data_IF_408282359385
#
_entry.id   IF_408282359385
#
_cell.length_a   1.000
_cell.length_b   1.000
_cell.length_c   1.000
_cell.angle_alpha   90.00
_cell.angle_beta   90.00
_cell.angle_gamma   90.00
#
_symmetry.space_group_name_H-M   'P 1'
#
loop_
_entity.id
_entity.type
_entity.pdbx_description
1 polymer ?
#
# COMPACT_ATOMS: atom_id res chain seq x y z
N UNK A 1 15.21 -14.43 19.25
CA UNK A 1 14.54 -16.12 18.70
C UNK A 1 14.03 -16.21 20.17
N UNK A 2 14.61 -16.10 21.06
CA UNK A 2 14.31 -17.03 22.57
C UNK A 2 12.69 -16.53 23.11
N UNK A 3 12.48 -14.93 23.15
CA UNK A 3 11.31 -14.71 23.90
C UNK A 3 10.37 -14.76 22.88
N UNK A 4 10.59 -15.45 21.53
CA UNK A 4 9.82 -16.33 21.13
C UNK A 4 8.96 -17.02 20.90
N UNK A 5 9.90 -18.56 21.53
CA UNK A 5 9.97 -19.44 22.39
C UNK A 5 9.61 -19.68 23.92
N UNK A 6 9.26 -18.47 24.09
CA UNK A 6 8.40 -18.77 25.66
C UNK A 6 10.31 -18.89 26.86
N UNK A 7 11.12 -18.47 26.76
CA UNK A 7 12.18 -18.40 27.38
C UNK A 7 12.26 -16.71 27.58
N UNK A 8 11.66 -16.53 28.89
CA UNK A 8 11.08 -15.02 29.32
C UNK A 8 12.33 -14.40 30.16
N UNK A 9 13.49 -14.98 31.10
CA UNK A 9 14.17 -14.87 31.82
C UNK A 9 15.51 -15.23 30.84
N UNK A 10 15.63 -14.77 29.31
CA UNK A 10 17.11 -14.61 28.28
C UNK A 10 17.76 -13.91 28.99
N UNK A 11 18.98 -14.41 28.99
CA UNK A 11 19.69 -12.83 29.61
C UNK A 11 21.05 -13.10 28.48
N UNK A 12 21.33 -12.05 27.73
CA UNK A 12 22.27 -11.82 26.67
C UNK A 12 23.41 -11.47 26.83
N UNK A 13 24.52 -12.02 27.87
CA UNK A 13 26.14 -11.06 27.50
C UNK A 13 26.56 -9.70 26.64
N UNK A 14 27.44 -9.63 26.99
CA UNK A 14 28.12 -8.49 26.69
C UNK A 14 29.19 -9.16 25.66
N UNK A 15 28.84 -9.06 24.31
CA UNK A 15 29.72 -9.43 23.08
C UNK A 15 31.41 -9.43 23.13
N UNK A 16 31.66 -10.43 23.01
CA UNK A 16 33.25 -10.73 23.21
C UNK A 16 34.19 -10.94 21.67
N UNK A 17 34.76 -9.83 21.12
CA UNK A 17 35.28 -9.79 19.80
C UNK A 17 36.61 -9.87 20.22
N UNK A 18 37.03 -11.00 19.21
CA UNK A 18 38.00 -11.72 18.46
C UNK A 18 38.86 -11.62 16.97
N UNK A 19 40.08 -10.68 17.48
CA UNK A 19 40.52 -10.52 16.44
C UNK A 19 41.88 -11.55 15.89
N UNK A 20 41.71 -11.93 14.53
CA UNK A 20 42.63 -13.00 14.01
C UNK A 20 43.38 -12.47 13.41
N UNK A 21 44.22 -11.55 13.93
CA UNK A 21 45.58 -10.94 12.64
C UNK A 21 45.97 -11.61 11.47
N UNK A 22 46.42 -12.62 11.66
CA UNK A 22 46.76 -13.85 10.49
C UNK A 22 46.22 -14.04 9.71
N UNK A 23 44.91 -14.25 9.90
CA UNK A 23 43.67 -14.59 8.83
C UNK A 23 43.18 -13.60 8.39
N UNK A 24 43.03 -12.23 8.78
CA UNK A 24 42.16 -11.07 8.70
C UNK A 24 40.36 -11.33 8.85
N UNK A 25 40.38 -12.36 10.02
CA UNK A 25 39.19 -12.44 10.26
C UNK A 25 38.54 -11.53 11.66
N UNK A 26 37.17 -11.69 11.60
CA UNK A 26 37.05 -11.26 13.43
C UNK A 26 35.85 -12.40 13.87
N UNK A 27 35.84 -12.78 14.73
CA UNK A 27 35.25 -13.93 15.47
C UNK A 27 34.62 -12.79 17.06
N UNK A 28 33.17 -12.93 17.00
CA UNK A 28 32.36 -12.03 17.61
C UNK A 28 31.16 -13.19 18.48
N UNK A 29 31.75 -13.28 19.92
CA UNK A 29 30.92 -14.60 20.29
C UNK A 29 29.98 -13.86 21.84
N UNK A 30 28.84 -13.97 21.61
CA UNK A 30 27.67 -14.00 22.50
C UNK A 30 27.40 -14.64 23.43
N UNK A 31 27.80 -14.49 24.60
CA UNK A 31 27.29 -15.33 26.16
C UNK A 31 25.95 -15.49 26.13
N UNK A 32 25.46 -15.94 26.47
CA UNK A 32 24.04 -16.42 26.27
C UNK A 32 23.84 -17.63 27.58
N UNK A 33 22.34 -17.06 28.09
CA UNK A 33 21.91 -18.05 29.14
C UNK A 33 20.10 -17.92 28.50
N UNK A 34 19.63 -18.82 28.51
CA UNK A 34 18.61 -19.44 28.22
C UNK A 34 17.24 -19.22 28.98
N UNK A 35 17.58 -19.50 30.50
CA UNK A 35 16.56 -19.82 31.04
C UNK A 35 15.78 -20.83 31.26
N UNK A 36 14.60 -21.02 31.31
CA UNK A 36 13.68 -22.15 31.49
C UNK A 36 12.78 -21.58 30.20
N UNK A 37 11.47 -22.33 29.99
CA UNK A 37 10.87 -22.00 28.97
C UNK A 37 9.51 -22.64 29.50
N UNK A 38 8.53 -21.12 29.30
CA UNK A 38 7.50 -20.80 29.87
C UNK A 38 5.98 -20.90 28.94
N UNK A 39 4.97 -21.51 28.90
CA UNK A 39 3.93 -21.75 28.85
C UNK A 39 2.97 -21.05 29.44
N UNK A 40 1.61 -20.67 28.44
CA UNK A 40 0.67 -19.86 29.23
C UNK A 40 -0.72 -20.59 29.75
N UNK A 41 -0.48 -19.91 30.99
CA UNK A 41 -1.24 -21.11 32.11
C UNK A 41 -3.22 -20.54 31.96
N UNK A 42 -3.13 -18.67 31.50
CA UNK A 42 -4.40 -18.33 31.48
C UNK A 42 -4.01 -16.94 30.92
N UNK A 43 -5.23 -16.79 30.05
CA UNK A 43 -5.28 -15.36 29.50
C UNK A 43 -6.53 -14.90 29.52
N UNK A 44 -6.10 -13.54 30.46
CA UNK A 44 -7.78 -12.49 30.78
C UNK A 44 -7.38 -11.36 29.84
N UNK A 45 -8.60 -10.63 30.28
CA UNK A 45 -9.08 -9.01 29.79
C UNK A 45 -9.65 -8.15 30.44
N UNK A 46 -9.37 -7.43 30.96
CA UNK A 46 -10.00 -6.62 31.86
C UNK A 46 -10.02 -4.94 31.05
N UNK A 47 -10.96 -4.26 32.20
CA UNK A 47 -11.16 -2.27 31.42
C UNK A 47 -12.03 -2.59 30.23
N UNK A 48 -12.33 -3.74 29.34
CA UNK A 48 -13.85 -3.58 27.86
C UNK A 48 -14.77 -3.20 28.86
N UNK A 49 -15.98 -2.55 27.80
CA UNK A 49 -16.75 -1.87 27.98
C UNK A 49 -17.46 -1.94 26.82
N UNK A 50 -16.84 -1.56 25.67
CA UNK A 50 -16.97 -1.88 24.23
C UNK A 50 -17.45 -3.08 23.76
N UNK A 51 -16.59 -4.18 23.60
CA UNK A 51 -16.45 -5.15 23.10
C UNK A 51 -16.68 -6.10 24.54
N UNK A 52 -17.55 -7.54 24.14
CA UNK A 52 -17.59 -8.68 25.43
C UNK A 52 -16.09 -9.49 25.10
N UNK A 53 -15.88 -9.30 26.65
CA UNK A 53 -14.66 -10.77 26.79
C UNK A 53 -14.44 -12.19 26.02
N UNK A 54 -15.72 -12.59 25.25
CA UNK A 54 -16.08 -13.70 24.80
C UNK A 54 -15.18 -13.29 23.50
N UNK A 55 -15.69 -11.94 23.05
CA UNK A 55 -15.53 -11.44 21.49
C UNK A 55 -13.59 -10.83 21.40
N UNK A 56 -13.71 -10.35 22.46
CA UNK A 56 -11.85 -10.05 22.73
C UNK A 56 -10.71 -10.96 22.89
N UNK A 57 -11.75 -12.19 23.47
CA UNK A 57 -11.04 -14.01 23.66
C UNK A 57 -11.08 -14.21 22.22
N UNK A 58 -11.90 -14.15 21.62
CA UNK A 58 -11.67 -14.83 19.97
C UNK A 58 -10.70 -14.49 19.41
N UNK A 59 -10.88 -13.23 19.11
CA UNK A 59 -9.65 -12.11 18.32
C UNK A 59 -8.27 -12.18 18.68
N UNK A 60 -7.73 -12.27 19.52
CA UNK A 60 -6.44 -12.97 19.81
C UNK A 60 -6.18 -14.12 19.55
N UNK A 61 -4.73 -14.14 19.53
CA UNK A 61 -4.09 -15.52 18.70
C UNK A 61 -3.41 -16.78 19.90
N UNK A 62 -3.14 -16.04 21.39
CA UNK A 62 -2.80 -16.36 22.21
C UNK A 62 -3.56 -17.51 23.13
N UNK A 63 -3.81 -18.61 23.11
CA UNK A 63 -4.06 -19.87 24.28
C UNK A 63 -3.54 -20.22 25.51
N UNK A 64 -4.39 -20.88 26.31
CA UNK A 64 -3.99 -21.51 27.32
C UNK A 64 -2.94 -22.92 26.92
N UNK A 65 -2.13 -23.10 27.26
CA UNK A 65 -1.36 -24.53 27.21
C UNK A 65 -0.43 -24.07 25.51
N UNK A 66 -0.50 -22.75 25.29
CA UNK A 66 0.89 -22.54 24.29
C UNK A 66 1.86 -22.43 25.06
N UNK A 67 2.67 -22.40 24.32
CA UNK A 67 4.60 -21.80 24.26
C UNK A 67 4.04 -20.21 24.46
N UNK A 68 4.57 -19.15 25.43
CA UNK A 68 4.65 -18.07 25.36
C UNK A 68 5.77 -17.64 24.49
N UNK A 69 5.24 -15.94 23.72
CA UNK A 69 5.82 -15.75 22.62
C UNK A 69 5.39 -14.15 22.52
N UNK A 70 6.59 -13.54 22.76
CA UNK A 70 6.69 -11.75 22.58
C UNK A 70 5.92 -11.63 21.93
N UNK A 71 6.06 -12.11 20.02
CA UNK A 71 6.25 -12.08 18.93
C UNK A 71 4.25 -11.97 18.79
N UNK A 72 3.76 -12.93 19.24
CA UNK A 72 2.46 -13.13 19.24
C UNK A 72 1.50 -12.22 19.83
N UNK A 73 1.98 -12.21 21.23
CA UNK A 73 1.80 -11.05 22.33
C UNK A 73 1.51 -10.03 21.50
N UNK A 74 2.81 -9.47 21.23
CA UNK A 74 2.54 -7.83 20.16
C UNK A 74 1.83 -8.09 19.35
N UNK A 75 1.25 -9.07 18.81
CA UNK A 75 0.36 -9.19 17.66
C UNK A 75 -1.14 -9.05 17.98
N UNK A 76 -1.17 -9.56 19.05
CA UNK A 76 -2.37 -9.47 19.75
C UNK A 76 -2.87 -7.91 20.20
N UNK A 77 -1.62 -7.50 20.84
CA UNK A 77 -1.83 -6.15 21.13
C UNK A 77 -2.40 -5.13 20.41
N UNK A 78 -1.18 -5.21 19.34
CA UNK A 78 -2.06 -4.41 18.16
C UNK A 78 -3.41 -4.86 17.02
N UNK A 79 -3.62 -5.97 17.14
CA UNK A 79 -5.29 -6.50 16.97
C UNK A 79 -6.13 -5.87 17.51
N UNK A 80 -6.12 -5.87 18.96
CA UNK A 80 -7.07 -5.50 20.27
C UNK A 80 -7.16 -3.42 20.04
N UNK A 81 -5.50 -3.17 19.67
CA UNK A 81 -5.48 -1.63 19.44
C UNK A 81 -6.65 -0.96 18.33
N UNK A 82 -5.82 -2.03 17.02
CA UNK A 82 -6.81 -1.71 16.08
C UNK A 82 -8.34 -2.36 16.08
N UNK A 83 -8.70 -3.49 16.40
CA UNK A 83 -9.94 -3.37 16.57
C UNK A 83 -10.79 -2.45 17.29
N UNK A 84 -10.11 -2.00 18.30
CA UNK A 84 -10.69 -0.27 18.73
C UNK A 84 -10.50 0.65 17.79
N UNK A 85 -9.67 1.32 17.74
CA UNK A 85 -9.27 2.01 16.43
C UNK A 85 -10.46 2.24 15.23
N UNK A 86 -10.51 1.11 14.82
CA UNK A 86 -11.78 0.75 13.84
C UNK A 86 -13.18 1.27 14.05
N UNK A 87 -13.17 1.52 15.43
CA UNK A 87 -14.62 1.94 15.92
C UNK A 87 -14.53 3.26 16.54
N UNK A 88 -13.58 3.78 16.40
CA UNK A 88 -13.54 5.63 16.52
C UNK A 88 -12.44 5.18 17.90
N UNK A 89 -12.21 4.79 18.75
CA UNK A 89 -11.56 4.67 20.05
C UNK A 89 -10.30 4.82 19.34
N UNK A 90 -8.97 5.82 19.25
CA UNK A 90 -8.05 5.95 18.26
C UNK A 90 -7.56 5.93 19.08
N UNK A 91 -7.49 6.35 20.87
CA UNK A 91 -6.36 6.60 21.98
C UNK A 91 -6.39 5.55 23.09
N UNK A 92 -7.25 3.86 22.28
CA UNK A 92 -7.25 3.13 23.39
C UNK A 92 -5.77 3.04 22.94
N UNK A 93 -5.32 1.93 24.74
CA UNK A 93 -4.27 1.32 25.35
C UNK A 93 -4.55 0.04 25.35
N UNK A 94 -4.07 -0.70 25.00
CA UNK A 94 -3.63 -2.42 25.55
C UNK A 94 -1.97 -2.59 26.27
N UNK A 95 -2.41 -2.33 27.68
CA UNK A 95 -1.21 -3.16 28.61
C UNK A 95 -1.28 -4.42 29.12
N UNK A 96 -0.07 -5.19 28.65
CA UNK A 96 0.02 -6.22 28.87
C UNK A 96 0.31 -6.66 30.29
N UNK A 97 -0.37 -7.70 31.22
CA UNK A 97 0.26 -7.64 32.49
C UNK A 97 0.56 -8.87 32.25
N UNK A 98 2.18 -9.21 32.61
CA UNK A 98 2.33 -10.76 32.44
C UNK A 98 3.13 -11.05 33.77
N UNK A 99 2.51 -12.05 34.33
CA UNK A 99 2.64 -12.61 35.83
C UNK A 99 3.28 -13.78 35.78
N UNK A 100 4.74 -14.06 35.55
CA UNK A 100 5.36 -15.59 35.52
C UNK A 100 5.08 -16.01 36.38
N UNK A 101 5.05 -17.56 36.71
CA UNK A 101 4.85 -18.43 37.98
C UNK A 101 6.25 -19.69 37.63
N UNK A 102 7.15 -19.20 38.38
CA UNK A 102 8.59 -19.51 37.89
C UNK A 102 8.45 -21.22 38.58
N UNK A 103 7.92 -21.65 39.89
CA UNK A 103 7.87 -23.08 40.05
C UNK A 103 7.05 -23.98 38.63
N UNK A 104 5.70 -23.52 38.50
CA UNK A 104 4.85 -24.15 37.43
C UNK A 104 5.83 -23.60 36.09
N UNK A 105 6.24 -23.29 35.45
CA UNK A 105 7.12 -22.80 34.58
C UNK A 105 5.80 -22.05 33.61
N UNK A 106 4.96 -21.21 34.01
CA UNK A 106 4.01 -20.96 33.33
C UNK A 106 3.54 -19.37 33.62
N UNK A 107 2.83 -18.64 32.44
CA UNK A 107 2.42 -17.22 32.41
C UNK A 107 0.86 -17.12 32.95
N UNK A 108 0.64 -16.05 33.65
CA UNK A 108 -0.47 -15.77 33.48
C UNK A 108 -0.90 -14.50 32.97
N UNK A 109 -1.56 -14.17 31.98
CA UNK A 109 -1.30 -13.09 30.44
C UNK A 109 -2.63 -12.17 30.72
N UNK A 110 -2.80 -11.34 31.65
CA UNK A 110 -4.03 -10.70 31.16
C UNK A 110 -3.69 -9.15 30.72
N UNK A 111 -4.85 -8.67 29.60
CA UNK A 111 -4.67 -7.67 28.34
C UNK A 111 -6.06 -6.81 29.46
N UNK A 112 -4.86 -5.30 30.08
CA UNK A 112 -5.51 -4.34 30.45
C UNK A 112 -6.38 -3.37 29.36
N UNK A 113 -6.93 -3.53 28.92
CA UNK A 113 -7.89 -2.14 28.02
C UNK A 113 -8.05 -0.34 28.68
N UNK A 114 -8.18 0.30 28.33
CA UNK A 114 -8.15 1.33 28.52
C UNK A 114 -8.25 2.02 27.16
N UNK A 115 -10.21 2.29 27.14
CA UNK A 115 -10.53 2.10 25.76
C UNK A 115 -10.59 3.74 25.66
N UNK A 116 -10.93 4.48 26.11
CA UNK A 116 -10.86 5.96 26.24
C UNK A 116 -12.18 6.68 25.56
N UNK A 117 -12.50 7.82 24.96
CA UNK A 117 -13.89 8.26 24.14
C UNK A 117 -13.44 7.94 22.65
N UNK A 118 -14.79 8.05 22.32
CA UNK A 118 -15.06 8.16 20.49
C UNK A 118 -14.24 9.44 19.95
N UNK A 119 -13.43 9.43 19.60
CA UNK A 119 -12.56 10.75 18.71
C UNK A 119 -13.41 11.05 17.65
N UNK A 120 -13.72 11.74 17.33
CA UNK A 120 -14.56 13.04 16.05
C UNK A 120 -13.57 13.83 15.27
N UNK A 121 -13.47 14.10 13.92
CA UNK A 121 -12.65 15.01 13.23
C UNK A 121 -13.24 16.22 13.18
N UNK A 122 -12.77 17.32 13.64
CA UNK A 122 -13.57 18.62 13.45
C UNK A 122 -13.06 18.87 11.95
N UNK A 123 -11.86 18.98 11.96
CA UNK A 123 -11.29 19.56 10.79
C UNK A 123 -10.38 18.53 9.88
N UNK A 124 -9.67 19.10 8.32
CA UNK A 124 -8.79 18.75 7.66
C UNK A 124 -7.87 19.03 7.26
N UNK A 125 -6.66 19.74 7.67
CA UNK A 125 -5.62 20.73 7.19
C UNK A 125 -4.71 20.05 6.09
N UNK A 126 -4.80 20.33 5.14
CA UNK A 126 -3.69 19.95 4.13
C UNK A 126 -3.08 20.96 4.31
N UNK A 127 -1.61 20.75 3.95
CA UNK A 127 -0.39 21.67 3.78
C UNK A 127 0.86 21.28 2.80
N UNK A 128 1.37 21.93 2.28
CA UNK A 128 2.81 21.88 1.50
C UNK A 128 2.28 20.85 -0.24
N UNK A 129 0.88 21.20 -0.51
CA UNK A 129 0.54 21.10 -1.99
C UNK A 129 0.17 22.58 -2.21
N UNK A 130 1.48 22.78 -3.06
CA UNK A 130 1.87 24.35 -3.95
C UNK A 130 0.80 24.31 -5.41
N UNK A 131 1.49 23.14 -6.04
CA UNK A 131 1.15 23.24 -7.29
C UNK A 131 -0.53 21.80 -7.07
N UNK A 132 -0.66 21.19 -6.45
CA UNK A 132 -1.66 19.96 -6.11
C UNK A 132 -3.25 20.95 -5.51
N UNK A 133 -3.95 20.83 -6.03
CA UNK A 133 -5.64 21.26 -5.55
C UNK A 133 -5.52 20.58 -4.45
N UNK A 134 -6.02 21.07 -3.81
CA UNK A 134 -6.60 20.46 -2.15
C UNK A 134 -7.71 19.16 -2.51
N UNK A 135 -8.27 19.12 -3.22
CA UNK A 135 -9.40 18.18 -4.11
C UNK A 135 -9.31 16.70 -4.00
N UNK A 136 -7.43 17.12 -4.72
CA UNK A 136 -6.80 15.95 -4.98
C UNK A 136 -5.98 15.03 -3.98
N UNK A 137 -5.90 15.43 -3.14
CA UNK A 137 -5.64 15.30 -1.97
C UNK A 137 -6.90 14.28 -0.69
N UNK A 138 -7.88 15.84 -0.67
CA UNK A 138 -9.16 15.63 -0.06
C UNK A 138 -10.02 14.20 -0.67
N UNK A 139 -10.27 14.04 -1.72
CA UNK A 139 -10.97 13.12 -2.46
C UNK A 139 -10.54 11.42 -1.72
N UNK A 140 -9.45 11.49 -2.00
CA UNK A 140 -8.46 9.86 -1.48
C UNK A 140 -8.68 9.71 0.04
N UNK A 141 -8.74 10.47 0.76
CA UNK A 141 -9.23 10.59 2.30
C UNK A 141 -10.26 9.71 2.42
N UNK A 142 -10.26 8.83 3.25
CA UNK A 142 -11.37 7.43 3.23
C UNK A 142 -11.72 7.97 5.12
N UNK A 143 -11.48 9.39 5.62
CA UNK A 143 -12.52 10.48 6.31
C UNK A 143 -12.62 11.94 6.02
N UNK A 144 -13.83 11.68 6.53
CA UNK A 144 -14.03 13.21 6.52
C UNK A 144 -14.64 14.29 7.46
N UNK A 145 -14.53 15.28 7.46
CA UNK A 145 -14.65 16.17 8.47
C UNK A 145 -16.22 16.29 9.02
N UNK A 146 -16.44 16.12 10.38
CA UNK A 146 -17.72 15.71 11.60
C UNK A 146 -17.65 14.23 11.51
N UNK A 147 -16.67 13.37 10.83
CA UNK A 147 -16.75 12.36 11.41
C UNK A 147 -15.94 11.44 12.13
N UNK A 148 -16.55 10.24 12.64
CA UNK A 148 -15.97 9.41 13.96
C UNK A 148 -14.19 9.08 12.78
N UNK A 149 -13.41 8.87 13.86
CA UNK A 149 -11.92 8.97 13.36
C UNK A 149 -11.82 7.51 13.49
N UNK A 150 -12.13 6.77 12.03
CA UNK A 150 -11.18 5.70 11.92
C UNK A 150 -9.91 5.20 12.12
N UNK A 151 -9.13 4.77 12.73
CA UNK A 151 -7.35 4.19 12.43
C UNK A 151 -7.16 3.48 11.42
N UNK A 152 -8.19 2.95 10.81
CA UNK A 152 -8.12 1.89 9.47
C UNK A 152 -7.96 2.98 8.22
N UNK A 153 -9.04 4.06 7.98
CA UNK A 153 -9.27 4.68 7.08
C UNK A 153 -8.30 5.59 6.83
N UNK A 154 -8.05 6.01 8.14
CA UNK A 154 -6.48 6.90 8.14
C UNK A 154 -5.10 6.12 7.60
N UNK A 155 -4.86 4.70 7.83
CA UNK A 155 -4.18 4.45 7.35
C UNK A 155 -3.92 4.03 5.97
N UNK A 156 -5.41 3.80 5.57
CA UNK A 156 -5.51 3.76 4.17
C UNK A 156 -5.47 4.62 3.17
N UNK A 157 -6.02 6.16 3.77
CA UNK A 157 -5.42 7.42 2.96
C UNK A 157 -4.40 7.59 2.93
N UNK A 158 -3.45 7.49 4.02
CA UNK A 158 -2.13 7.37 3.57
C UNK A 158 -1.35 6.54 2.83
N UNK A 159 -1.92 5.41 3.13
CA UNK A 159 -1.65 4.29 1.64
C UNK A 159 -1.97 5.03 0.28
N UNK A 160 -3.04 5.76 0.36
CA UNK A 160 -3.63 5.79 -0.94
C UNK A 160 -3.26 7.11 -1.55
N UNK A 161 -2.36 7.96 -0.54
CA UNK A 161 -1.40 9.57 -0.64
C UNK A 161 -0.56 8.48 -0.94
N UNK A 162 -0.18 8.26 -0.76
CA UNK A 162 1.77 7.68 -1.08
C UNK A 162 1.37 6.89 -2.70
N UNK A 163 0.47 6.23 -3.19
CA UNK A 163 0.02 4.86 -3.94
C UNK A 163 -0.42 6.47 -5.29
N UNK A 164 -0.52 7.65 -5.07
CA UNK A 164 -0.94 8.90 -5.71
C UNK A 164 0.31 9.03 -6.82
N UNK A 165 1.62 8.96 -6.05
CA UNK A 165 2.86 8.99 -5.95
C UNK A 165 3.48 10.12 -6.68
N UNK A 166 2.62 11.67 -5.98
CA UNK A 166 3.27 12.78 -6.31
C UNK A 166 4.01 13.36 -5.62
N UNK A 167 3.84 12.85 -4.32
CA UNK A 167 4.77 13.16 -2.63
C UNK A 167 5.62 12.61 -3.16
N UNK A 168 6.44 13.36 -1.94
CA UNK A 168 8.05 12.44 -1.56
C UNK A 168 8.09 12.10 -0.24
N UNK A 169 7.21 12.69 0.79
CA UNK A 169 6.96 12.43 2.11
C UNK A 169 5.37 12.86 2.40
N UNK A 170 4.34 12.18 2.71
CA UNK A 170 3.00 12.31 3.24
C UNK A 170 3.01 11.85 4.97
N UNK A 171 2.69 12.46 5.31
CA UNK A 171 2.12 12.81 7.04
C UNK A 171 1.13 13.44 6.87
N UNK A 172 0.08 12.19 8.37
CA UNK A 172 -1.38 12.23 8.46
C UNK A 172 -1.11 12.40 10.08
N UNK A 173 -0.94 13.97 10.74
CA UNK A 173 -1.05 13.75 11.94
C UNK A 173 -2.34 14.19 12.67
N UNK A 174 -2.97 13.42 13.33
CA UNK A 174 -3.99 13.78 14.66
C UNK A 174 -3.67 14.81 15.36
N UNK A 175 -4.21 15.54 15.58
CA UNK A 175 -4.05 17.15 16.57
C UNK A 175 -4.99 17.33 17.52
N UNK A 176 -4.69 16.86 18.88
CA UNK A 176 -6.07 17.31 19.95
C UNK A 176 -6.31 17.95 20.15
N UNK A 177 -7.42 18.47 20.48
CA UNK A 177 -7.84 20.28 20.20
C UNK A 177 -9.28 20.31 21.09
N UNK A 178 -9.53 19.19 21.49
CA UNK A 178 -10.40 19.19 22.84
C UNK A 178 -10.53 17.46 23.30
N UNK A 179 -11.67 17.20 24.17
CA UNK A 179 -11.12 16.00 24.81
C UNK A 179 -11.55 14.53 23.98
N UNK A 180 -12.92 15.05 22.84
CA UNK A 180 -12.68 13.66 21.99
C UNK A 180 -12.70 14.42 20.58
N UNK A 181 -11.79 15.45 20.12
CA UNK A 181 -12.27 15.86 19.02
C UNK A 181 -11.14 16.37 18.68
N UNK A 182 -10.27 15.93 17.45
CA UNK A 182 -9.64 16.18 16.74
C UNK A 182 -9.03 16.95 15.25
N UNK A 183 -8.35 17.36 14.76
CA UNK A 183 -7.67 18.20 13.62
C UNK A 183 -7.29 17.54 12.78
N UNK A 184 -7.24 16.75 11.87
CA UNK A 184 -6.22 15.72 11.19
C UNK A 184 -5.07 16.98 10.10
N UNK A 185 -4.13 17.12 10.63
CA UNK A 185 -3.07 17.75 9.88
C UNK A 185 -2.55 16.61 8.91
N UNK A 186 -2.54 16.95 7.41
CA UNK A 186 -2.42 16.49 6.14
C UNK A 186 -1.11 17.54 5.97
N UNK A 187 0.26 17.03 5.95
CA UNK A 187 1.34 17.67 5.29
C UNK A 187 2.10 16.81 4.55
N UNK A 188 1.96 17.41 3.00
CA UNK A 188 2.50 16.41 2.08
C UNK A 188 4.11 17.68 1.58
N UNK A 189 4.84 16.62 1.17
CA UNK A 189 6.20 17.57 -0.10
C UNK A 189 6.39 17.23 -1.19
N UNK A 190 5.32 17.56 -2.20
CA UNK A 190 5.61 17.27 -3.92
C UNK A 190 6.78 17.32 -4.14
N UNK A 191 6.72 16.48 -5.09
CA UNK A 191 7.99 16.04 -6.04
C UNK A 191 7.57 16.20 -7.58
N UNK A 192 8.36 16.22 -8.32
CA UNK A 192 8.49 15.98 -9.93
C UNK A 192 7.64 15.08 -10.12
N UNK A 193 6.50 14.72 -10.72
CA UNK A 193 5.55 13.74 -11.34
C UNK A 193 5.96 13.22 -12.89
N UNK A 194 6.89 13.85 -13.51
CA UNK A 194 6.93 13.84 -14.88
C UNK A 194 8.15 12.56 -15.08
N UNK A 195 7.82 12.17 -15.77
CA UNK A 195 8.49 10.51 -16.27
C UNK A 195 8.68 10.41 -17.61
N UNK A 196 10.02 10.18 -17.96
CA UNK A 196 10.80 9.49 -19.08
C UNK A 196 11.17 7.96 -19.05
N UNK A 197 10.65 6.86 -19.85
CA UNK A 197 10.65 5.79 -19.83
C UNK A 197 11.35 5.40 -21.02
N UNK A 198 12.46 4.68 -21.65
CA UNK A 198 13.12 4.50 -22.37
C UNK A 198 13.51 3.27 -22.52
N UNK A 199 13.20 1.86 -23.46
CA UNK A 199 13.46 0.21 -23.47
C UNK A 199 13.30 -0.30 -24.61
N UNK A 200 13.82 -1.41 -24.67
CA UNK A 200 14.26 -2.26 -25.96
C UNK A 200 13.83 -3.56 -25.77
N UNK A 201 13.91 -4.48 -26.45
CA UNK A 201 13.33 -5.92 -26.09
C UNK A 201 14.09 -6.47 -27.73
N UNK A 202 13.96 -8.10 -27.76
CA UNK A 202 13.36 -8.69 -29.00
C UNK A 202 12.84 -10.06 -28.72
N UNK A 203 11.87 -10.46 -29.61
CA UNK A 203 11.04 -11.55 -29.92
C UNK A 203 11.02 -12.15 -31.30
N UNK A 204 11.16 -13.50 -31.28
CA UNK A 204 11.26 -14.20 -32.44
C UNK A 204 10.28 -14.02 -33.71
N UNK A 205 8.89 -13.61 -32.60
CA UNK A 205 7.70 -13.35 -33.66
C UNK A 205 7.27 -11.85 -34.15
N UNK A 206 8.08 -10.83 -33.06
CA UNK A 206 8.52 -9.18 -33.32
C UNK A 206 9.62 -8.61 -33.73
N UNK A 207 10.51 -9.44 -34.09
CA UNK A 207 12.04 -9.07 -33.85
C UNK A 207 12.21 -8.15 -32.92
N UNK A 208 13.21 -6.85 -33.26
CA UNK A 208 13.36 -6.19 -32.20
C UNK A 208 13.02 -5.00 -31.96
N UNK A 209 12.23 -4.26 -30.80
CA UNK A 209 11.54 -3.56 -30.42
C UNK A 209 11.73 -2.27 -29.80
N UNK A 210 11.73 -1.16 -29.80
CA UNK A 210 12.15 0.18 -29.10
C UNK A 210 10.67 0.40 -28.81
N UNK A 211 10.71 1.13 -27.62
CA UNK A 211 9.80 1.70 -26.67
C UNK A 211 10.21 3.17 -26.22
N UNK A 212 9.48 4.11 -26.08
CA UNK A 212 9.46 5.27 -25.21
C UNK A 212 8.49 6.06 -24.96
N UNK A 213 8.54 6.57 -23.75
CA UNK A 213 7.13 7.01 -23.09
C UNK A 213 8.23 7.82 -22.35
N UNK A 214 7.23 9.25 -22.69
CA UNK A 214 7.06 10.47 -22.01
C UNK A 214 5.33 10.97 -21.32
N UNK A 215 5.52 10.68 -19.87
CA UNK A 215 4.26 10.83 -19.17
C UNK A 215 4.48 11.86 -18.44
N UNK A 216 2.90 12.69 -17.94
CA UNK A 216 2.88 13.85 -16.79
C UNK A 216 1.85 13.48 -15.77
N UNK A 217 2.36 12.56 -15.06
CA UNK A 217 1.55 13.06 -13.70
C UNK A 217 0.52 13.94 -12.93
N UNK A 218 -0.48 13.80 -12.80
CA UNK A 218 -1.06 15.37 -12.21
C UNK A 218 -0.74 16.52 -12.78
N UNK A 219 -0.80 16.81 -13.83
CA UNK A 219 -0.56 17.73 -14.96
C UNK A 219 -1.65 18.92 -14.45
N UNK A 220 -0.87 20.52 -14.32
CA UNK A 220 -1.83 21.18 -13.73
C UNK A 220 -2.44 21.04 -12.47
N UNK A 221 -1.77 20.15 -11.39
CA UNK A 221 -2.04 19.70 -10.35
C UNK A 221 -3.78 19.29 -10.18
N UNK A 222 -3.93 19.14 -11.29
CA UNK A 222 -5.69 18.34 -10.96
C UNK A 222 -5.75 16.79 -10.62
N UNK A 223 -4.39 15.90 -10.93
CA UNK A 223 -4.51 14.99 -10.22
C UNK A 223 -4.35 14.02 -11.65
N UNK A 224 -5.23 14.55 -12.69
CA UNK A 224 -5.00 14.15 -14.16
C UNK A 224 -3.28 13.68 -14.57
N UNK A 225 -3.44 12.52 -15.76
CA UNK A 225 -2.09 12.91 -16.25
C UNK A 225 -2.65 12.32 -18.29
N UNK A 226 -1.51 13.07 -18.48
CA UNK A 226 -0.68 12.49 -19.76
C UNK A 226 0.28 11.97 -20.38
N UNK A 227 0.04 11.20 -21.39
CA UNK A 227 0.80 10.27 -21.54
C UNK A 227 0.99 10.30 -23.03
N UNK A 228 2.19 10.58 -23.72
CA UNK A 228 2.69 10.08 -24.94
C UNK A 228 3.61 9.19 -25.13
N UNK A 229 3.30 8.24 -25.67
CA UNK A 229 4.02 7.03 -26.04
C UNK A 229 4.58 6.57 -27.84
N UNK A 230 5.68 6.24 -27.81
CA UNK A 230 5.90 5.41 -29.07
C UNK A 230 6.48 4.31 -28.80
N UNK A 231 5.93 2.93 -29.80
CA UNK A 231 6.52 1.94 -29.80
C UNK A 231 6.91 1.36 -31.48
N UNK A 232 8.45 1.08 -31.64
CA UNK A 232 8.87 0.85 -32.87
C UNK A 232 9.22 -0.46 -33.18
N UNK A 233 9.02 -1.34 -34.38
CA UNK A 233 9.10 -2.37 -33.79
C UNK A 233 9.07 -3.25 -35.25
N UNK A 234 9.60 -4.17 -35.56
CA UNK A 234 9.87 -4.65 -36.94
C UNK A 234 8.66 -4.79 -37.77
N UNK A 235 7.47 -5.46 -36.78
CA UNK A 235 6.15 -5.55 -37.59
C UNK A 235 4.93 -4.87 -36.60
N UNK A 236 5.56 -3.82 -36.10
CA UNK A 236 4.03 -3.31 -35.34
C UNK A 236 5.32 -1.59 -35.14
N UNK A 237 4.45 -0.65 -35.42
CA UNK A 237 4.81 0.81 -34.85
C UNK A 237 3.64 1.61 -34.31
N UNK A 238 3.75 1.95 -33.42
CA UNK A 238 2.36 2.80 -32.61
C UNK A 238 2.88 3.91 -31.81
N UNK A 239 2.42 5.05 -32.38
CA UNK A 239 1.96 6.25 -31.58
C UNK A 239 0.90 6.41 -30.58
N UNK A 240 0.90 7.00 -29.75
CA UNK A 240 -0.26 7.27 -28.49
C UNK A 240 -0.23 8.22 -27.97
N UNK A 241 -1.33 8.79 -27.85
CA UNK A 241 -1.40 10.02 -26.83
C UNK A 241 -2.83 9.93 -26.04
N UNK A 242 -2.26 9.96 -24.33
CA UNK A 242 -3.32 9.05 -24.00
C UNK A 242 -3.49 10.59 -22.73
N UNK A 243 -4.67 10.71 -22.43
CA UNK A 243 -5.14 11.34 -21.06
C UNK A 243 -5.99 10.91 -20.24
N UNK A 244 -5.94 10.86 -19.40
CA UNK A 244 -6.55 10.02 -18.00
C UNK A 244 -6.99 10.84 -16.72
N UNK A 245 -8.37 11.48 -16.80
CA UNK A 245 -8.65 11.49 -15.07
C UNK A 245 -9.04 10.31 -14.41
N UNK A 246 -8.21 9.84 -13.58
CA UNK A 246 -8.31 8.53 -12.70
C UNK A 246 -10.09 8.94 -11.79
N UNK A 247 -10.93 10.31 -11.54
CA UNK A 247 -11.54 10.50 -10.23
C UNK A 247 -12.95 11.23 -11.41
N UNK A 248 -12.98 10.43 -12.47
CA UNK A 248 -14.08 11.78 -13.40
C UNK A 248 -15.82 11.71 -12.11
N UNK A 249 -15.89 12.83 -12.69
CA UNK A 249 -16.73 13.43 -11.72
C UNK A 249 -16.98 13.68 -10.02
N UNK A 250 -15.39 13.38 -9.71
CA UNK A 250 -15.52 13.21 -8.14
C UNK A 250 -15.50 11.16 -7.95
N UNK A 251 -15.66 10.81 -8.91
CA UNK A 251 -16.33 9.54 -8.77
C UNK A 251 -15.27 8.18 -8.41
N UNK A 252 -15.00 7.68 -7.95
CA UNK A 252 -14.07 5.90 -8.23
C UNK A 252 -14.35 5.47 -9.53
N UNK A 253 -14.25 6.74 -10.40
CA UNK A 253 -14.51 6.37 -12.19
C UNK A 253 -12.95 6.93 -12.94
N UNK A 254 -12.39 6.03 -13.26
CA UNK A 254 -11.43 6.72 -14.18
C UNK A 254 -12.17 6.67 -15.67
N UNK A 255 -11.40 8.42 -16.15
CA UNK A 255 -12.23 8.27 -17.95
C UNK A 255 -10.59 8.83 -18.36
N UNK A 256 -10.76 8.28 -19.63
CA UNK A 256 -9.51 7.94 -20.50
C UNK A 256 -10.00 7.74 -22.02
N UNK A 257 -9.25 9.01 -22.10
CA UNK A 257 -8.85 9.58 -23.81
C UNK A 257 -7.97 9.05 -24.78
N UNK A 258 -7.39 8.36 -25.35
CA UNK A 258 -6.52 8.19 -25.87
C UNK A 258 -6.94 8.35 -27.93
N UNK A 259 -5.46 9.05 -28.25
CA UNK A 259 -5.53 8.81 -29.74
C UNK A 259 -4.28 7.97 -30.26
N UNK A 260 -4.25 7.68 -31.38
CA UNK A 260 -3.19 6.55 -31.61
C UNK A 260 -2.96 6.52 -32.94
N UNK A 261 -2.08 6.31 -33.95
CA UNK A 261 -1.51 5.73 -34.81
C UNK A 261 -0.83 4.46 -35.09
N UNK A 262 -0.88 3.42 -35.45
CA UNK A 262 -0.46 2.43 -35.52
C UNK A 262 -0.32 1.75 -36.64
N UNK A 263 0.86 1.18 -37.23
CA UNK A 263 1.08 0.66 -38.45
C UNK A 263 1.33 -0.82 -38.22
N UNK A 264 0.74 -1.62 -38.63
CA UNK A 264 1.34 -3.10 -38.75
C UNK A 264 1.77 -3.97 -40.04
N UNK A 265 2.40 -4.63 -40.01
CA UNK A 265 3.16 -4.97 -41.12
C UNK A 265 2.81 -6.53 -40.80
N UNK A 266 1.47 -7.17 -41.52
CA UNK A 266 1.75 -8.59 -41.69
C UNK A 266 2.12 -9.54 -42.71
N UNK A 267 1.98 -10.70 -42.74
CA UNK A 267 2.83 -11.21 -44.10
C UNK A 267 2.13 -10.81 -45.13
N UNK A 268 0.88 -10.98 -45.25
CA UNK A 268 0.14 -10.65 -46.52
C UNK A 268 -0.42 -9.08 -46.72
N UNK A 269 -0.34 -8.25 -45.95
CA UNK A 269 -0.77 -7.07 -46.16
C UNK A 269 -0.26 -6.49 -45.00
N UNK A 270 -0.28 -4.86 -45.69
CA UNK A 270 0.18 -3.79 -44.45
C UNK A 270 -1.52 -3.16 -44.30
N UNK A 271 -1.56 -2.98 -42.95
CA UNK A 271 -2.50 -2.03 -42.58
C UNK A 271 -2.06 -0.84 -41.61
N UNK A 272 -2.41 0.40 -41.87
CA UNK A 272 -2.32 1.68 -41.52
C UNK A 272 -4.20 2.27 -40.82
N UNK A 273 -3.84 2.16 -39.29
CA UNK A 273 -5.16 2.58 -38.10
C UNK A 273 -4.66 4.06 -37.81
N UNK A 274 -5.29 4.56 -37.76
CA UNK A 274 -5.68 6.07 -37.58
C UNK A 274 -7.14 6.01 -36.57
N UNK A 275 -6.66 6.38 -35.00
CA UNK A 275 -8.15 6.49 -34.47
C UNK A 275 -7.81 7.12 -33.20
N UNK A 276 -9.12 7.02 -32.48
CA UNK A 276 -9.51 7.57 -30.92
C UNK A 276 -10.08 6.50 -30.23
N UNK A 277 -10.21 6.54 -28.85
CA UNK A 277 -11.19 5.65 -28.12
C UNK A 277 -11.12 6.42 -26.57
N UNK A 278 -12.49 6.56 -26.20
CA UNK A 278 -12.88 6.90 -24.49
C UNK A 278 -13.21 5.93 -23.94
N UNK A 279 -12.57 5.54 -22.68
CA UNK A 279 -12.77 4.52 -21.45
C UNK A 279 -13.12 4.98 -20.27
N UNK A 280 -14.30 4.17 -20.11
CA UNK A 280 -14.98 4.51 -18.58
C UNK A 280 -14.73 3.50 -17.64
N UNK A 281 -13.53 3.60 -16.66
CA UNK A 281 -13.27 2.45 -15.98
C UNK A 281 -13.57 2.70 -14.48
N UNK A 282 -14.47 2.06 -13.62
CA UNK A 282 -14.79 2.32 -12.67
C UNK A 282 -14.25 0.86 -11.65
N UNK A 283 -14.41 1.49 -10.52
CA UNK A 283 -13.43 0.28 -9.20
C UNK A 283 -14.53 -0.21 -8.07
N UNK A 284 -14.95 -1.13 -8.00
CA UNK A 284 -15.74 -1.78 -7.22
C UNK A 284 -15.03 -2.38 -6.03
N UNK A 285 -14.29 -1.87 -4.90
CA UNK A 285 -13.70 -2.18 -4.02
C UNK A 285 -11.88 -2.10 -4.63
N UNK A 286 -11.69 -3.22 -3.88
CA UNK A 286 -10.15 -3.63 -3.97
C UNK A 286 -9.32 -4.83 -5.63
N UNK A 287 -10.56 -5.63 -5.87
CA UNK A 287 -10.24 -6.39 -6.36
C UNK A 287 -11.23 -7.02 -7.67
N UNK A 288 -12.05 -5.50 -7.80
CA UNK A 288 -12.96 -5.96 -8.88
C UNK A 288 -13.19 -4.39 -9.94
N UNK A 289 -13.10 -4.70 -11.19
CA UNK A 289 -13.51 -3.05 -11.94
C UNK A 289 -14.15 -3.75 -13.25
N UNK A 290 -14.76 -2.66 -13.52
CA UNK A 290 -15.76 -2.64 -14.98
C UNK A 290 -14.83 -1.69 -16.18
N UNK A 291 -15.12 -1.84 -17.38
CA UNK A 291 -14.54 -0.94 -18.19
C UNK A 291 -15.44 -0.96 -19.47
N UNK A 292 -15.92 0.42 -19.71
CA UNK A 292 -16.46 0.67 -20.73
C UNK A 292 -15.67 1.39 -21.91
N UNK A 293 -15.65 0.98 -23.09
CA UNK A 293 -14.94 1.32 -24.55
C UNK A 293 -14.88 1.22 -25.31
N UNK A 294 -15.13 3.01 -26.17
CA UNK A 294 -15.75 3.44 -27.15
C UNK A 294 -14.81 3.27 -27.84
N UNK A 295 -14.49 2.97 -29.16
CA UNK A 295 -13.19 2.97 -30.27
C UNK A 295 -13.45 3.60 -31.69
N UNK A 296 -13.37 4.45 -32.01
CA UNK A 296 -13.43 4.83 -33.19
C UNK A 296 -12.24 4.71 -33.98
N UNK A 297 -12.02 4.67 -35.09
CA UNK A 297 -10.60 4.35 -35.78
C UNK A 297 -11.27 3.93 -37.59
N UNK A 298 -10.11 4.52 -38.27
CA UNK A 298 -10.09 4.47 -39.86
C UNK A 298 -9.02 3.79 -40.29
N UNK A 299 -8.99 2.42 -40.98
CA UNK A 299 -8.35 1.54 -41.25
C UNK A 299 -7.77 1.42 -42.86
N UNK A 300 -6.60 1.49 -43.37
CA UNK A 300 -6.03 1.82 -44.85
C UNK A 300 -5.11 0.18 -44.50
N UNK A 301 -5.81 -0.50 -45.34
CA UNK A 301 -5.16 -2.22 -45.67
C UNK A 301 -4.54 -1.89 -47.41
N UNK A 302 -3.41 -2.46 -47.13
CA UNK A 302 -2.37 -2.73 -48.65
C UNK A 302 -2.30 -3.93 -48.46
N UNK A 303 -2.35 -4.58 -49.68
CA UNK A 303 -2.03 -5.87 -50.02
C UNK A 303 -0.67 -6.23 -50.72
N UNK A 304 -0.22 -6.95 -50.17
CA UNK A 304 1.20 -7.26 -50.72
C UNK A 304 1.53 -7.93 -51.64
N UNK A 305 1.41 -7.60 -53.26
CA UNK A 305 1.50 -8.57 -53.63
C UNK A 305 2.27 -9.87 -54.06
N UNK A 306 1.53 -10.78 -54.31
CA UNK A 306 2.28 -12.39 -54.02
C UNK A 306 3.12 -12.65 -54.84
N UNK A 307 4.72 -12.05 -55.24
CA UNK A 307 5.47 -12.30 -55.88
C UNK A 307 5.41 -14.13 -56.07
N UNK A 308 5.04 -15.05 -56.92
CA UNK A 308 5.09 -16.33 -57.09
C UNK A 308 6.30 -17.02 -56.78
N UNK A 309 7.64 -16.47 -55.95
CA UNK A 309 8.57 -17.57 -55.07
C UNK A 309 8.73 -17.61 -53.71
N UNK A 310 7.56 -16.93 -53.42
CA UNK A 310 7.26 -17.92 -52.04
C UNK A 310 6.03 -18.66 -52.10
N UNK A 311 5.93 -19.39 -52.69
CA UNK A 311 5.05 -20.61 -52.71
C UNK A 311 5.01 -21.97 -52.87
N UNK A 312 6.92 -21.76 -52.62
CA UNK A 312 7.55 -23.23 -52.36
C UNK A 312 7.99 -23.69 -50.88
#
# INVERSE_FOLDING_TARGET
FYLNHGYINIAVGEPRRIFHNHRKTMEIRFPLTEGDQFRIAHVGVSGNTLFGKKEILKAIKTKPSQIFSRKRLQKDINNLTRKYGHKGYAFAIVTPQIVPNIRKKTVNLTFLITEGGLVHIRKINIAGNELTRDKVIRRVLGVQESGIMDTQALQDSYRNLNNLNFFKNVQIVPQQVGDNLVDLNVKVKEKPTGTFSIGGGYSTLFGVMGMATIAQNNIFGTGDSVSLSGELGGFITMYSLTITDPYFMDTPTAASLSFFDTFMDYFTYWNSALGGSLSLTRRFGYYFSTSLSWLVETEQIFLVAVTPQQAQ
#
